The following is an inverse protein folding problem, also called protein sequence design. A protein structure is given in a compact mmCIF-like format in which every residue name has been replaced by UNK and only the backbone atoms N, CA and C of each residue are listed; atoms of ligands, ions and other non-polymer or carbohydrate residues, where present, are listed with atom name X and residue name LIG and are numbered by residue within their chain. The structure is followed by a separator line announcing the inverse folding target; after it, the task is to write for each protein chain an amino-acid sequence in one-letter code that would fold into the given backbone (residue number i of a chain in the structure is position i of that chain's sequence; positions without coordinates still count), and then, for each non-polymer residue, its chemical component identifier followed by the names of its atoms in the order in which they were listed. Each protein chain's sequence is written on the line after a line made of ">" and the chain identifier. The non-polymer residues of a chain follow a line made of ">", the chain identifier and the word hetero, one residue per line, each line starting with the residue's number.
data_IF_973396519508
#
_entry.id   IF_973396519508
#
_cell.length_a   1.000
_cell.length_b   1.000
_cell.length_c   1.000
_cell.angle_alpha   90.00
_cell.angle_beta   90.00
_cell.angle_gamma   90.00
#
_symmetry.space_group_name_H-M   'P 1'
#
loop_
_entity.id
_entity.type
_entity.pdbx_description
1 polymer ?
#
# COMPACT_ATOMS: atom_id res chain seq x y z
N UNK A 1 -3.14 -16.65 -28.10
CA UNK A 1 -2.44 -16.65 -26.88
C UNK A 1 -2.83 -16.26 -25.78
N UNK A 2 -4.44 -16.30 -25.43
CA UNK A 2 -5.18 -15.69 -24.34
C UNK A 2 -6.06 -17.27 -23.54
N UNK A 3 -5.55 -18.20 -23.77
CA UNK A 3 -5.93 -19.63 -23.13
C UNK A 3 -5.06 -20.20 -22.38
N UNK A 4 -4.22 -19.42 -23.14
CA UNK A 4 -2.90 -21.16 -22.27
C UNK A 4 -2.26 -20.06 -20.64
N UNK A 5 -2.73 -18.64 -20.61
CA UNK A 5 -2.33 -18.57 -19.28
C UNK A 5 -3.69 -18.28 -17.91
N UNK A 6 -4.67 -18.86 -18.68
CA UNK A 6 -5.90 -18.80 -17.86
C UNK A 6 -6.14 -19.47 -16.55
N UNK A 7 -5.83 -20.54 -15.85
CA UNK A 7 -5.53 -21.41 -14.83
C UNK A 7 -4.70 -21.26 -13.98
N UNK A 8 -3.41 -20.27 -14.36
CA UNK A 8 -2.72 -20.02 -13.22
C UNK A 8 -3.12 -18.58 -13.10
N UNK A 9 -3.97 -18.37 -14.04
CA UNK A 9 -4.98 -16.63 -13.66
C UNK A 9 -5.87 -16.43 -12.94
N UNK A 10 -6.91 -17.87 -13.18
CA UNK A 10 -7.89 -18.00 -12.71
C UNK A 10 -8.02 -17.87 -10.95
N UNK A 11 -6.77 -19.33 -10.45
CA UNK A 11 -6.67 -19.36 -9.13
C UNK A 11 -6.00 -18.53 -8.14
N UNK A 12 -5.13 -17.55 -8.91
CA UNK A 12 -4.48 -16.59 -8.33
C UNK A 12 -5.92 -15.32 -7.93
N UNK A 13 -6.60 -14.98 -9.05
CA UNK A 13 -7.62 -13.89 -8.81
C UNK A 13 -8.54 -14.90 -8.04
N UNK A 14 -8.94 -15.99 -7.71
CA UNK A 14 -9.57 -16.41 -6.80
C UNK A 14 -9.43 -16.46 -5.78
N UNK A 15 -8.27 -16.09 -5.03
CA UNK A 15 -7.60 -16.21 -3.78
C UNK A 15 -7.83 -14.97 -3.40
N UNK A 16 -7.64 -13.80 -4.47
CA UNK A 16 -7.22 -12.58 -3.87
C UNK A 16 -8.67 -11.72 -4.01
N UNK A 17 -9.47 -11.97 -4.55
CA UNK A 17 -10.87 -11.78 -5.33
C UNK A 17 -11.83 -11.54 -4.16
N UNK A 18 -11.99 -12.05 -3.08
CA UNK A 18 -12.69 -11.75 -2.18
C UNK A 18 -12.10 -10.79 -1.08
N UNK A 19 -10.90 -10.62 -1.42
CA UNK A 19 -10.30 -9.49 -0.43
C UNK A 19 -9.90 -7.71 -1.10
N UNK A 20 -10.31 -8.49 -2.46
CA UNK A 20 -9.63 -7.50 -3.43
C UNK A 20 -10.97 -6.49 -3.94
N UNK A 21 -10.46 -5.06 -3.80
CA UNK A 21 -11.45 -4.45 -4.21
C UNK A 21 -11.76 -3.76 -5.94
N UNK A 22 -10.41 -4.13 -6.42
CA UNK A 22 -9.90 -3.79 -8.05
C UNK A 22 -9.07 -4.83 -7.98
N UNK A 23 -8.52 -4.87 -9.96
CA UNK A 23 -7.40 -5.15 -10.11
C UNK A 23 -6.75 -4.42 -11.08
N UNK A 24 -5.42 -4.36 -11.58
CA UNK A 24 -4.43 -3.64 -12.33
C UNK A 24 -3.94 -4.75 -13.03
N UNK A 25 -4.13 -4.98 -14.14
CA UNK A 25 -3.53 -5.87 -15.38
C UNK A 25 -2.52 -5.32 -16.58
N UNK A 26 -1.51 -5.92 -16.89
CA UNK A 26 -1.24 -5.93 -18.24
C UNK A 26 -1.24 -7.00 -18.83
N UNK A 27 -1.85 -6.33 -19.96
CA UNK A 27 -1.76 -7.18 -21.59
C UNK A 27 -1.20 -6.79 -22.59
N UNK A 28 0.10 -7.41 -22.50
CA UNK A 28 1.42 -6.81 -23.55
C UNK A 28 1.58 -5.75 -22.87
N UNK A 29 1.09 -4.59 -24.20
CA UNK A 29 1.39 -3.07 -24.01
C UNK A 29 0.42 -2.31 -23.82
N UNK A 30 -1.06 -2.84 -23.25
CA UNK A 30 -2.12 -2.49 -22.46
C UNK A 30 -1.95 -2.68 -21.42
N UNK A 31 -3.32 -1.87 -20.66
CA UNK A 31 -2.97 -1.90 -18.87
C UNK A 31 -4.50 -2.18 -19.10
N UNK A 32 -5.44 -3.02 -18.12
CA UNK A 32 -6.61 -3.17 -17.92
C UNK A 32 -6.93 -2.67 -16.84
N UNK A 33 -7.92 -1.68 -16.16
CA UNK A 33 -8.42 -1.54 -14.41
C UNK A 33 -9.87 -2.68 -14.26
N UNK A 34 -10.01 -3.13 -13.27
CA UNK A 34 -10.98 -3.83 -13.27
C UNK A 34 -11.38 -3.01 -11.98
N UNK A 35 -12.33 -2.59 -11.60
CA UNK A 35 -12.86 -2.43 -10.58
C UNK A 35 -14.68 -2.69 -10.32
N UNK A 36 -14.65 -3.29 -9.13
CA UNK A 36 -15.56 -3.85 -8.44
C UNK A 36 -16.86 -3.57 -8.60
N UNK A 37 -18.24 -3.29 -8.70
CA UNK A 37 -19.16 -2.96 -8.96
C UNK A 37 -19.72 -2.45 -7.11
N UNK A 38 -20.61 -1.54 -6.79
CA UNK A 38 -20.66 -1.17 -5.41
C UNK A 38 -21.54 -2.77 -4.21
N UNK A 39 -22.17 -3.49 -5.42
CA UNK A 39 -23.09 -4.10 -4.84
C UNK A 39 -22.45 -5.72 -4.66
N UNK A 40 -20.79 -5.84 -5.41
CA UNK A 40 -19.97 -6.44 -4.82
C UNK A 40 -19.23 -6.36 -3.81
N UNK A 41 -18.92 -5.14 -3.84
CA UNK A 41 -17.83 -4.26 -2.53
C UNK A 41 -18.71 -4.45 -1.37
N UNK A 42 -19.60 -4.74 -1.34
CA UNK A 42 -20.74 -4.59 -0.12
C UNK A 42 -20.53 -6.33 0.55
N UNK A 43 -20.48 -7.66 -0.55
CA UNK A 43 -19.86 -9.02 -0.30
C UNK A 43 -18.63 -8.81 0.00
N UNK A 44 -17.52 -8.14 -0.22
CA UNK A 44 -16.37 -8.39 -0.50
C UNK A 44 -16.13 -8.51 1.50
N UNK A 45 -14.66 -9.58 1.54
CA UNK A 45 -14.08 -9.84 2.98
C UNK A 45 -13.31 -8.61 3.53
N UNK A 46 -14.51 -7.93 4.64
CA UNK A 46 -14.17 -7.17 4.92
C UNK A 46 -13.00 -6.81 6.65
N UNK A 47 -12.70 -8.12 6.89
CA UNK A 47 -11.66 -8.91 7.69
C UNK A 47 -10.32 -8.07 7.80
N UNK A 48 -9.35 -7.73 6.51
CA UNK A 48 -8.20 -7.06 6.68
C UNK A 48 -8.59 -5.55 6.77
N UNK A 49 -9.95 -4.91 5.83
CA UNK A 49 -10.28 -3.64 5.56
C UNK A 49 -10.58 -3.08 7.08
N UNK A 50 -11.08 -3.23 8.03
CA UNK A 50 -11.15 -2.85 9.29
C UNK A 50 -9.84 -2.78 9.78
N UNK A 51 -8.84 -3.27 9.46
CA UNK A 51 -7.54 -2.70 10.16
C UNK A 51 -7.00 -1.69 10.06
N UNK A 52 -7.22 -1.45 8.60
CA UNK A 52 -6.39 -0.40 7.57
C UNK A 52 -7.30 1.14 7.28
N UNK A 53 -8.38 0.59 7.07
CA UNK A 53 -8.96 1.76 6.32
C UNK A 53 -10.10 2.73 7.19
N UNK A 54 -10.31 3.74 6.82
CA UNK A 54 -11.49 4.32 7.41
C UNK A 54 -12.53 4.21 7.00
N UNK A 55 -13.60 4.21 7.51
CA UNK A 55 -14.86 3.44 6.76
C UNK A 55 -15.50 4.59 6.43
N UNK A 56 -15.63 4.16 5.14
CA UNK A 56 -16.79 4.91 3.65
C UNK A 56 -17.83 4.51 3.48
N UNK A 57 -19.30 5.01 3.88
CA UNK A 57 -20.45 4.97 3.74
C UNK A 57 -20.80 5.00 2.37
N UNK A 58 -20.78 6.12 1.91
CA UNK A 58 -20.94 6.43 0.63
C UNK A 58 -20.24 5.63 -0.68
N UNK A 59 -20.86 4.80 -1.17
CA UNK A 59 -20.74 3.60 -2.12
C UNK A 59 -20.13 4.37 -3.89
N UNK A 60 -20.28 5.52 -3.93
CA UNK A 60 -19.94 6.26 -4.86
C UNK A 60 -18.65 6.65 -4.41
N UNK A 61 -18.55 7.61 -3.41
CA UNK A 61 -17.06 8.13 -3.18
C UNK A 61 -16.26 6.91 -2.57
N UNK A 62 -16.14 5.57 -2.14
CA UNK A 62 -16.04 4.57 -1.91
C UNK A 62 -15.59 3.65 -3.80
N UNK A 63 -16.11 4.04 -4.48
CA UNK A 63 -15.83 3.78 -6.40
C UNK A 63 -14.94 4.42 -6.49
N UNK A 64 -14.83 5.63 -6.42
CA UNK A 64 -14.14 7.00 -6.36
C UNK A 64 -12.49 6.93 -6.18
N UNK A 65 -12.25 6.28 -4.90
CA UNK A 65 -11.12 6.06 -3.95
C UNK A 65 -10.88 4.77 -4.77
N UNK A 66 -11.38 3.76 -4.83
CA UNK A 66 -10.90 2.54 -5.79
C UNK A 66 -10.61 3.18 -6.64
N UNK A 67 -10.75 3.80 -7.74
CA UNK A 67 -10.43 4.01 -9.01
C UNK A 67 -9.39 4.87 -9.24
N UNK A 68 -9.04 5.70 -8.05
CA UNK A 68 -8.28 6.32 -8.35
C UNK A 68 -6.78 6.02 -7.83
N UNK A 69 -7.04 4.40 -6.75
CA UNK A 69 -6.33 3.67 -6.27
C UNK A 69 -5.80 2.60 -7.37
N UNK A 70 -6.36 2.54 -8.65
CA UNK A 70 -6.05 1.26 -9.66
C UNK A 70 -5.17 2.03 -10.62
N UNK A 71 -5.96 3.44 -10.75
CA UNK A 71 -5.32 4.10 -11.71
C UNK A 71 -3.79 4.55 -11.51
N UNK A 72 -3.50 4.92 -10.02
CA UNK A 72 -2.29 4.90 -9.92
C UNK A 72 -1.36 3.90 -9.99
N UNK A 73 -2.05 2.73 -9.67
CA UNK A 73 -0.95 1.35 -9.98
C UNK A 73 -0.85 1.40 -11.53
N UNK A 74 -1.65 1.81 -12.51
CA UNK A 74 -1.69 1.93 -13.94
C UNK A 74 -0.71 2.77 -14.49
N UNK A 75 -0.78 3.89 -13.91
CA UNK A 75 0.45 4.85 -14.40
C UNK A 75 1.65 4.59 -13.54
N UNK A 76 1.87 3.73 -12.62
CA UNK A 76 3.48 3.69 -11.84
C UNK A 76 3.74 2.81 -12.85
N UNK A 77 2.86 1.88 -13.54
CA UNK A 77 3.16 0.12 -13.79
C UNK A 77 4.36 0.02 -14.69
N UNK A 78 4.41 0.74 -15.43
CA UNK A 78 6.15 0.89 -16.29
C UNK A 78 7.22 0.66 -15.22
N UNK A 79 7.45 1.94 -14.19
CA UNK A 79 8.20 1.70 -12.98
C UNK A 79 8.47 0.25 -12.25
N UNK A 80 7.57 -0.60 -12.25
CA UNK A 80 8.08 -2.11 -11.63
C UNK A 80 8.43 -1.55 -10.48
N UNK A 81 7.88 -0.66 -9.50
CA UNK A 81 7.93 -0.48 -8.06
C UNK A 81 8.22 -1.56 -7.09
N UNK A 82 8.70 -1.38 -6.20
CA UNK A 82 8.44 -2.02 -5.16
C UNK A 82 7.17 -2.64 -4.37
N UNK A 83 6.71 -3.08 -4.03
CA UNK A 83 5.02 -3.47 -3.36
C UNK A 83 4.32 -2.55 -2.42
N UNK A 84 5.49 -2.39 -1.50
CA UNK A 84 5.05 -1.54 -0.22
C UNK A 84 5.23 0.25 -0.83
N UNK A 85 6.17 0.30 -1.74
CA UNK A 85 6.41 1.71 -2.23
C UNK A 85 5.00 2.22 -3.66
N UNK A 86 4.15 0.41 -4.00
CA UNK A 86 3.60 0.91 -4.84
C UNK A 86 2.17 0.78 -4.09
N UNK A 87 1.97 0.52 -3.72
CA UNK A 87 0.29 0.77 -2.24
C UNK A 87 0.70 1.56 -1.64
N UNK A 88 1.38 1.82 -1.12
CA UNK A 88 1.76 3.09 -0.46
C UNK A 88 1.79 4.38 -1.20
N UNK A 89 2.21 4.19 -2.38
CA UNK A 89 1.86 5.66 -3.26
C UNK A 89 0.32 5.96 -3.44
N UNK A 90 -0.08 4.51 -4.27
CA UNK A 90 -1.89 4.30 -4.62
C UNK A 90 -2.48 4.52 -3.41
N UNK A 91 -2.33 4.15 -1.74
CA UNK A 91 -2.98 4.74 -0.43
C UNK A 91 -2.61 6.51 -0.54
N UNK A 92 -1.35 6.81 -0.48
CA UNK A 92 -1.25 8.51 -0.41
C UNK A 92 -1.74 9.19 -1.30
N UNK A 93 -1.77 8.89 -2.55
CA UNK A 93 -2.51 9.90 -3.73
C UNK A 93 -4.16 9.62 -3.79
N UNK A 94 -4.95 8.26 -3.04
CA UNK A 94 -6.06 8.68 -3.18
C UNK A 94 -6.93 9.72 -2.01
N UNK A 95 -5.50 9.96 -0.57
CA UNK A 95 -5.96 10.53 0.54
C UNK A 95 -5.75 11.84 -0.34
N UNK A 96 -4.77 12.43 -0.97
CA UNK A 96 -4.41 13.62 -1.39
C UNK A 96 -5.91 13.82 -2.58
N UNK A 97 -6.21 12.81 -3.18
CA UNK A 97 -7.54 13.06 -3.85
C UNK A 97 -9.08 13.19 -3.38
N UNK A 98 -9.02 12.44 -2.50
CA UNK A 98 -10.22 12.59 -1.47
C UNK A 98 -10.06 13.79 -0.54
N UNK A 99 -8.97 14.54 -0.74
CA UNK A 99 -8.53 15.59 0.43
C UNK A 99 -8.94 14.97 2.26
N UNK A 100 -9.10 13.98 2.66
CA UNK A 100 -8.80 13.20 3.28
C UNK A 100 -8.24 12.19 3.69
N UNK A 101 -7.45 11.65 5.07
CA UNK A 101 -7.03 10.51 5.12
C UNK A 101 -8.10 9.12 5.36
N UNK A 102 -7.41 7.89 4.43
CA UNK A 102 -8.59 7.15 3.80
C UNK A 102 -7.77 5.15 4.73
N UNK A 103 -6.70 5.91 5.16
CA UNK A 103 -5.91 5.01 6.23
C UNK A 103 -6.18 5.35 7.51
N UNK A 104 -6.91 4.94 8.24
CA UNK A 104 -7.00 4.60 10.15
C UNK A 104 -5.22 5.35 10.72
N UNK A 105 -5.28 6.26 11.66
CA UNK A 105 -4.15 6.53 12.22
C UNK A 105 -3.63 5.49 13.19
N UNK A 106 -4.93 4.81 13.73
CA UNK A 106 -4.34 3.58 14.68
C UNK A 106 -3.79 2.40 14.21
N UNK A 107 -3.85 2.68 12.94
CA UNK A 107 -2.80 1.35 11.86
C UNK A 107 -1.60 1.71 12.39
N UNK A 108 -1.04 2.66 13.04
CA UNK A 108 0.63 3.47 13.40
C UNK A 108 1.18 1.89 14.50
N UNK A 109 -0.18 1.27 15.24
CA UNK A 109 -0.23 0.47 16.52
C UNK A 109 0.67 -0.89 16.07
N UNK A 110 -0.10 -1.57 14.33
CA UNK A 110 0.49 -2.45 13.87
C UNK A 110 1.96 -1.75 13.57
N UNK A 111 2.46 -1.32 13.28
CA UNK A 111 4.17 -1.08 12.94
C UNK A 111 4.57 -1.25 14.58
N UNK A 112 3.65 -0.64 15.35
CA UNK A 112 4.90 -1.35 16.78
C UNK A 112 4.93 -3.11 17.20
N UNK A 113 3.63 -3.57 17.29
CA UNK A 113 3.30 -4.88 17.68
C UNK A 113 3.53 -5.95 16.50
N UNK A 114 3.73 -5.65 15.69
CA UNK A 114 4.07 -6.88 14.13
C UNK A 114 5.69 -7.12 14.52
N UNK A 115 6.05 -8.26 14.39
CA UNK A 115 7.14 -9.06 14.94
C UNK A 115 7.61 -10.26 13.32
N UNK A 116 8.30 -10.81 13.02
CA UNK A 116 9.78 -9.77 13.02
C UNK A 116 9.52 -9.01 11.48
N UNK A 117 10.57 -7.76 12.32
CA UNK A 117 10.75 -6.63 10.82
C UNK A 117 11.61 -7.12 9.89
N UNK A 118 10.99 -7.33 9.02
CA UNK A 118 11.91 -7.91 7.89
C UNK A 118 11.60 -7.13 6.74
N UNK A 119 12.79 -7.26 5.82
CA UNK A 119 12.00 -6.09 3.74
C UNK A 119 10.48 -6.90 3.94
N UNK A 120 9.92 -6.16 3.09
CA UNK A 120 8.30 -6.47 2.62
C UNK A 120 8.42 -7.30 1.72
N UNK A 121 7.31 -8.20 1.67
CA UNK A 121 7.11 -9.38 0.87
C UNK A 121 7.23 -9.06 -0.53
N UNK A 122 7.39 -9.50 -1.81
CA UNK A 122 6.83 -9.35 -3.07
C UNK A 122 5.70 -9.51 -3.12
N UNK A 123 4.66 -8.97 -4.18
CA UNK A 123 3.96 -9.14 -4.96
C UNK A 123 3.15 -10.73 -5.03
N UNK A 124 4.12 -11.53 -5.54
CA UNK A 124 3.58 -12.94 -5.18
C UNK A 124 3.73 -13.76 -4.22
N UNK A 125 4.27 -12.89 -2.79
CA UNK A 125 3.93 -13.77 -1.38
C UNK A 125 2.80 -13.31 -0.99
N UNK A 126 2.67 -12.21 -1.35
CA UNK A 126 1.18 -11.37 -0.12
C UNK A 126 0.02 -12.29 -0.13
N UNK A 127 -0.39 -13.12 -0.97
CA UNK A 127 -1.27 -13.94 -0.77
C UNK A 127 -1.24 -15.23 0.19
N UNK A 128 0.21 -15.23 0.93
CA UNK A 128 0.42 -15.93 1.88
C UNK A 128 -0.04 -15.34 3.19
N UNK A 129 0.02 -14.42 3.75
CA UNK A 129 -0.34 -13.42 4.68
C UNK A 129 -1.90 -13.22 5.02
N UNK A 130 -2.44 -13.07 6.05
CA UNK A 130 -4.05 -13.05 6.11
C UNK A 130 -4.61 -11.80 7.59
N UNK A 131 -5.29 -11.32 7.22
CA UNK A 131 -5.64 -10.41 9.02
C UNK A 131 -4.57 -9.44 9.01
N UNK A 132 -4.17 -9.16 10.51
CA UNK A 132 -3.67 -8.31 10.95
C UNK A 132 -2.25 -8.31 10.43
N UNK A 133 -1.40 -9.28 9.70
CA UNK A 133 -0.01 -9.29 8.94
C UNK A 133 -0.24 -8.91 7.46
N UNK A 134 -1.58 -9.43 7.24
CA UNK A 134 -1.24 -8.59 5.47
C UNK A 134 -2.14 -6.47 5.99
N UNK A 135 -2.82 -6.75 6.52
CA UNK A 135 -2.90 -5.17 7.05
C UNK A 135 -1.75 -4.22 7.28
N UNK A 136 -0.98 -5.15 7.98
CA UNK A 136 0.70 -4.41 8.46
C UNK A 136 1.48 -4.13 7.30
N UNK A 137 1.41 -5.06 6.42
CA UNK A 137 2.25 -4.61 4.96
C UNK A 137 1.82 -3.93 3.86
N UNK A 138 0.06 -3.80 4.25
CA UNK A 138 -0.45 -3.02 3.47
C UNK A 138 -0.06 -1.04 4.37
N UNK A 139 -0.95 -1.06 5.19
CA UNK A 139 -0.24 0.34 5.73
C UNK A 139 1.60 0.98 5.92
N UNK A 140 2.08 -0.35 5.95
CA UNK A 140 3.60 -0.33 6.16
C UNK A 140 3.81 1.18 5.60
N UNK A 141 3.52 0.37 4.11
CA UNK A 141 3.88 1.17 2.37
C UNK A 141 3.12 2.97 2.80
N UNK A 142 2.21 2.64 3.20
CA UNK A 142 1.78 4.28 3.21
C UNK A 142 1.92 5.02 4.18
N UNK A 143 2.18 4.10 5.39
CA UNK A 143 3.02 5.27 6.32
C UNK A 143 4.22 6.07 5.51
N UNK A 144 5.19 4.87 5.60
CA UNK A 144 6.78 5.16 4.77
C UNK A 144 6.55 6.28 3.79
N UNK A 145 5.43 6.04 2.58
CA UNK A 145 5.75 7.16 1.55
C UNK A 145 4.73 8.51 2.59
N UNK A 146 4.21 8.60 3.12
CA UNK A 146 3.77 9.82 4.32
C UNK A 146 4.92 10.32 5.05
N UNK A 147 5.54 9.07 5.73
CA UNK A 147 6.84 9.90 6.28
C UNK A 147 8.20 11.00 5.02
N UNK A 148 7.71 9.93 3.92
CA UNK A 148 8.92 10.70 2.86
C UNK A 148 8.41 12.02 2.66
N UNK A 149 7.16 12.08 1.76
CA UNK A 149 6.93 13.45 1.36
C UNK A 149 6.41 14.28 2.95
N UNK A 150 6.49 14.23 3.53
CA UNK A 150 6.47 15.36 4.82
C UNK A 150 7.81 15.91 5.19
N UNK A 151 8.69 15.07 5.18
CA UNK A 151 10.30 15.18 5.74
C UNK A 151 11.16 15.39 4.51
N UNK A 152 10.46 15.05 3.61
CA UNK A 152 11.58 15.10 2.17
C UNK A 152 10.58 15.34 0.95
N UNK A 153 9.85 16.90 0.87
CA UNK A 153 9.13 17.37 -0.28
C UNK A 153 9.61 16.85 -1.54
N UNK A 154 9.09 16.30 -2.32
CA UNK A 154 9.32 15.81 -3.69
C UNK A 154 10.43 14.71 -3.71
N UNK A 155 10.96 13.92 -2.79
CA UNK A 155 11.89 12.84 -2.73
C UNK A 155 11.07 11.82 -3.56
N UNK A 156 9.47 11.60 -2.72
CA UNK A 156 9.08 10.53 -3.91
C UNK A 156 9.11 10.24 -5.20
N UNK A 157 8.53 11.79 -5.99
CA UNK A 157 8.78 12.09 -6.74
C UNK A 157 9.89 11.41 -7.92
N UNK A 158 11.16 11.94 -7.06
CA UNK A 158 12.51 11.63 -8.12
C UNK A 158 12.47 10.09 -7.96
N UNK A 159 11.36 9.34 -7.20
CA UNK A 159 12.34 7.76 -7.29
C UNK A 159 11.32 7.26 -8.27
N UNK A 160 10.23 8.31 -9.10
CA UNK A 160 8.97 8.05 -9.90
C UNK A 160 9.79 8.03 -11.32
N UNK A 161 11.01 9.04 -11.69
CA UNK A 161 11.31 9.58 -12.47
C UNK A 161 11.89 8.78 -13.71
N UNK A 162 12.60 7.44 -13.27
CA UNK A 162 12.64 6.05 -14.10
C UNK A 162 12.59 4.98 -13.79
N UNK A 163 12.84 3.54 -14.12
CA UNK A 163 12.55 2.33 -13.37
C UNK A 163 13.98 1.91 -13.27
N UNK A 164 13.83 1.63 -11.97
CA UNK A 164 14.40 1.41 -11.10
C UNK A 164 14.94 -0.03 -10.20
N UNK A 165 15.89 -0.93 -9.49
CA UNK A 165 15.75 -2.28 -8.97
C UNK A 165 14.94 -1.58 -7.57
N UNK A 166 14.41 -2.67 -6.98
CA UNK A 166 13.87 -2.28 -5.80
C UNK A 166 15.08 -2.06 -4.37
N UNK A 167 16.41 -2.61 -4.55
CA UNK A 167 17.52 -2.56 -3.87
C UNK A 167 18.21 -1.42 -3.95
N UNK A 168 18.24 -0.39 -5.15
CA UNK A 168 18.52 0.88 -5.41
C UNK A 168 17.41 1.73 -4.69
N UNK A 169 16.09 1.49 -5.16
CA UNK A 169 15.05 2.37 -4.48
C UNK A 169 15.12 2.16 -2.84
N UNK A 170 15.12 1.15 -2.13
CA UNK A 170 15.58 0.55 -1.18
C UNK A 170 17.40 1.74 -0.33
N UNK A 171 17.91 1.83 -1.09
CA UNK A 171 19.43 2.43 -0.47
C UNK A 171 18.93 3.66 -0.70
N UNK A 172 18.53 4.24 -1.31
CA UNK A 172 18.01 5.82 -1.57
C UNK A 172 17.34 6.24 -0.49
N UNK A 173 16.52 5.23 -0.19
CA UNK A 173 15.17 5.63 1.08
C UNK A 173 16.00 5.65 2.38
N UNK A 174 17.00 4.88 2.59
CA UNK A 174 17.90 4.45 3.44
C UNK A 174 18.69 6.05 3.57
N UNK A 175 19.67 6.33 2.30
CA UNK A 175 20.39 7.75 2.71
C UNK A 175 19.61 8.67 2.96
N UNK A 176 18.33 8.91 2.43
CA UNK A 176 17.55 9.57 2.54
C UNK A 176 17.19 10.01 4.03
N UNK A 177 16.77 9.06 4.56
CA UNK A 177 16.52 8.75 6.27
C UNK A 177 17.73 8.64 7.05
N UNK A 178 18.75 8.80 6.34
CA UNK A 178 20.11 8.30 7.63
C UNK A 178 20.46 7.25 7.87
N UNK A 179 19.68 6.29 7.45
CA UNK A 179 19.93 5.23 7.99
C UNK A 179 21.05 4.14 7.47
N UNK A 180 21.41 3.25 8.18
CA UNK A 180 22.47 2.28 7.55
C UNK A 180 21.62 1.39 6.02
N UNK A 181 21.58 1.25 4.91
CA UNK A 181 21.04 0.15 4.30
C UNK A 181 20.62 -0.64 4.43
N UNK A 182 21.18 -1.49 5.50
CA UNK A 182 21.08 -3.29 5.98
C UNK A 182 20.47 -3.13 7.09
N UNK A 183 19.97 -1.76 7.76
CA UNK A 183 19.29 -2.01 8.84
C UNK A 183 18.02 -1.34 8.63
N UNK A 184 17.62 -0.40 7.25
CA UNK A 184 16.32 0.01 7.14
C UNK A 184 15.30 -0.33 7.52
N UNK A 185 14.97 -2.01 7.06
CA UNK A 185 13.48 -2.46 7.44
C UNK A 185 13.26 -2.53 8.89
N UNK A 186 14.62 -3.31 9.80
CA UNK A 186 14.74 -3.33 11.14
C UNK A 186 14.55 -1.88 12.27
N UNK A 187 14.90 -0.54 11.43
CA UNK A 187 14.46 0.94 11.98
C UNK A 187 13.26 1.35 11.56
N UNK A 188 12.93 1.55 10.22
CA UNK A 188 12.05 2.36 9.70
C UNK A 188 10.32 2.65 10.39
N UNK A 189 10.17 1.36 11.07
CA UNK A 189 9.40 1.83 11.23
C UNK A 189 8.99 2.12 12.86
N UNK A 190 10.09 2.05 13.80
CA UNK A 190 10.34 2.84 14.45
C UNK A 190 10.38 5.15 14.37
N UNK A 191 11.30 5.29 13.17
CA UNK A 191 11.36 6.04 12.41
C UNK A 191 10.16 6.48 12.65
N UNK A 192 9.49 6.21 11.53
CA UNK A 192 7.89 6.17 11.05
C UNK A 192 6.91 6.85 12.47
N UNK A 193 6.78 5.99 13.77
CA UNK A 193 5.70 5.97 14.37
C UNK A 193 6.69 7.29 15.43
N UNK A 194 8.04 7.44 15.34
CA UNK A 194 8.25 8.53 16.46
C UNK A 194 7.45 10.10 15.57
N UNK A 195 7.74 10.11 14.17
CA UNK A 195 7.50 11.15 13.36
C UNK A 195 5.95 11.38 14.04
N UNK A 196 4.78 10.47 13.90
CA UNK A 196 3.60 10.57 14.07
C UNK A 196 3.39 10.02 15.36
N UNK A 197 4.00 10.00 16.37
CA UNK A 197 3.81 10.41 18.10
C UNK A 197 4.00 11.65 18.39
N UNK A 198 5.00 12.14 17.58
CA UNK A 198 5.20 13.48 18.39
C UNK A 198 4.71 14.64 17.75
N UNK A 199 3.59 14.65 16.27
CA UNK A 199 2.77 15.45 16.10
C UNK A 199 1.22 15.03 17.02
N UNK A 200 1.05 14.13 17.75
CA UNK A 200 -0.14 13.95 18.51
C UNK A 200 -1.08 12.94 17.76
N UNK A 201 -0.84 12.74 16.76
CA UNK A 201 -1.47 11.70 16.26
C UNK A 201 -1.73 9.93 16.45
N UNK A 202 -0.90 9.92 17.80
CA UNK A 202 -0.83 9.02 18.56
C UNK A 202 -1.28 9.68 20.05
N UNK A 203 -2.17 10.24 20.18
CA UNK A 203 -2.65 10.37 22.35
C UNK A 203 -3.04 8.65 22.35
N UNK A 204 -2.35 8.83 23.40
CA UNK A 204 -2.77 7.01 24.62
C UNK A 204 -4.24 7.69 24.42
N UNK A 205 -5.27 6.59 24.26
CA UNK A 205 -6.82 6.54 24.87
C UNK A 205 -6.70 7.03 26.50
N UNK A 206 -6.64 8.03 26.88
CA UNK A 206 -7.15 8.33 28.74
C UNK A 206 -8.28 7.41 29.01
N UNK A 207 -7.40 6.34 30.07
CA UNK A 207 -8.47 5.50 30.41
C UNK A 207 -9.15 6.09 31.54
#
# INVERSE_FOLDING_TARGET
>A
MLALSYPLWSGRVQRMWPISAGWTQHYGRRIAIGLKPPRLLDLSDKSVGIHMFVEEPDPVAKVRHLTCHELTHAASARLRLPAWLNEGLAAATVDRFMGKATIREDSLGLLERMQPKAPPPSYRSLPRFRGEALAYHAVRGYWIVRLLEETHPGFVRSLLTSRQSPARIERQVAAQLELEPARLWAEIDARVRAHFRERGQLRPESR
#
